data_IF_936948190957
#
_entry.id   IF_936948190957
#
_cell.length_a   1.000
_cell.length_b   1.000
_cell.length_c   1.000
_cell.angle_alpha   90.00
_cell.angle_beta   90.00
_cell.angle_gamma   90.00
#
_symmetry.space_group_name_H-M   'P 1'
#
loop_
_entity.id
_entity.type
_entity.pdbx_description
1 polymer ?
#
# COMPACT_ATOMS: atom_id res chain seq x y z
N UNK A 1 -12.34 -21.61 -34.58
CA UNK A 1 -10.41 -21.52 -34.04
C UNK A 1 -10.65 -19.87 -33.63
N UNK A 2 -11.15 -20.07 -32.22
CA UNK A 2 -11.19 -18.64 -31.35
C UNK A 2 -9.98 -18.12 -31.13
N UNK A 3 -9.93 -17.09 -30.86
CA UNK A 3 -8.89 -15.84 -30.78
C UNK A 3 -8.39 -16.47 -29.72
N UNK A 4 -6.52 -16.40 -29.53
CA UNK A 4 -5.98 -16.36 -27.90
C UNK A 4 -5.56 -15.02 -28.05
N UNK A 5 -6.87 -14.51 -27.29
CA UNK A 5 -7.02 -13.29 -26.66
C UNK A 5 -5.51 -13.46 -25.33
N UNK A 6 -4.88 -12.21 -26.04
CA UNK A 6 -3.34 -12.03 -25.25
C UNK A 6 -3.91 -11.71 -24.02
N UNK A 7 -3.64 -12.46 -22.83
CA UNK A 7 -4.20 -12.37 -21.46
C UNK A 7 -3.14 -11.04 -21.24
N UNK A 8 -3.57 -9.84 -21.37
CA UNK A 8 -2.32 -9.04 -20.93
C UNK A 8 -1.83 -8.86 -19.15
N UNK A 9 -0.27 -9.45 -19.16
CA UNK A 9 -0.07 -9.69 -17.39
C UNK A 9 -0.26 -8.25 -16.98
N UNK A 10 -0.60 -7.16 -17.29
CA UNK A 10 -1.59 -6.15 -16.31
C UNK A 10 -2.49 -6.30 -15.64
N UNK A 11 -3.82 -6.80 -16.19
CA UNK A 11 -4.86 -7.38 -15.78
C UNK A 11 -5.00 -8.17 -14.73
N UNK A 12 -4.28 -8.91 -14.30
CA UNK A 12 -4.34 -9.82 -13.16
C UNK A 12 -3.35 -8.94 -11.87
N UNK A 13 -2.70 -8.04 -12.35
CA UNK A 13 -1.72 -6.98 -11.34
C UNK A 13 -2.61 -6.14 -10.78
N UNK A 14 -3.71 -5.79 -11.89
CA UNK A 14 -4.49 -4.02 -11.55
C UNK A 14 -5.54 -4.69 -10.61
N UNK A 15 -6.11 -5.88 -10.99
CA UNK A 15 -6.85 -6.55 -10.32
C UNK A 15 -6.80 -6.77 -8.50
N UNK A 16 -5.72 -7.31 -8.53
CA UNK A 16 -4.94 -7.30 -6.90
C UNK A 16 -4.69 -6.35 -6.11
N UNK A 17 -4.30 -5.38 -7.30
CA UNK A 17 -3.95 -3.75 -6.73
C UNK A 17 -5.96 -3.64 -6.11
N UNK A 18 -6.73 -3.21 -7.12
CA UNK A 18 -7.80 -2.73 -6.39
C UNK A 18 -8.19 -3.64 -5.70
N UNK A 19 -8.34 -4.87 -5.45
CA UNK A 19 -8.79 -5.97 -4.15
C UNK A 19 -7.81 -5.42 -3.04
N UNK A 20 -7.02 -5.21 -3.01
CA UNK A 20 -6.15 -4.65 -1.64
C UNK A 20 -6.54 -3.34 -1.32
N UNK A 21 -7.06 -2.65 -1.91
CA UNK A 21 -7.17 -1.00 -1.71
C UNK A 21 -8.83 -0.98 -1.35
N UNK A 22 -9.53 -2.08 -1.20
CA UNK A 22 -11.00 -2.22 -0.91
C UNK A 22 -10.91 -3.07 0.12
N UNK A 23 -10.26 -3.67 0.72
CA UNK A 23 -9.62 -4.72 1.57
C UNK A 23 -9.19 -3.30 2.72
N UNK A 24 -8.00 -2.88 2.31
CA UNK A 24 -7.53 -1.70 3.36
C UNK A 24 -8.42 -0.46 3.40
N UNK A 25 -9.79 0.00 2.74
CA UNK A 25 -10.78 0.54 2.79
C UNK A 25 -11.59 0.09 3.84
N UNK A 26 -11.94 -1.35 3.83
CA UNK A 26 -12.88 -2.07 4.68
C UNK A 26 -12.31 -2.08 5.98
N UNK A 27 -11.12 -1.93 6.72
CA UNK A 27 -10.34 -2.51 7.44
C UNK A 27 -10.06 -0.95 8.29
N UNK A 28 -10.08 0.15 7.70
CA UNK A 28 -10.32 1.13 7.87
C UNK A 28 -11.76 2.07 8.43
N UNK A 29 -12.40 1.58 7.61
CA UNK A 29 -14.13 1.26 8.11
C UNK A 29 -14.15 0.97 9.28
N UNK A 30 -13.87 -0.12 9.49
CA UNK A 30 -14.07 -1.36 11.16
C UNK A 30 -13.46 -0.21 12.12
N UNK A 31 -12.09 -0.34 12.30
CA UNK A 31 -11.79 0.55 12.89
C UNK A 31 -12.23 2.00 13.32
N UNK A 32 -12.72 2.87 12.47
CA UNK A 32 -13.61 3.96 12.73
C UNK A 32 -14.96 3.45 13.10
N UNK A 33 -15.52 2.82 12.87
CA UNK A 33 -16.57 2.16 13.86
C UNK A 33 -16.48 2.27 15.07
N UNK A 34 -15.27 1.68 15.83
CA UNK A 34 -15.08 1.34 16.78
C UNK A 34 -13.95 2.03 17.90
N UNK A 35 -13.40 2.99 17.15
CA UNK A 35 -12.88 4.52 17.79
C UNK A 35 -13.78 5.33 17.88
N UNK A 36 -13.42 6.22 19.35
CA UNK A 36 -14.16 7.75 19.18
C UNK A 36 -13.03 8.26 18.51
N UNK A 37 -14.13 9.58 17.27
CA UNK A 37 -13.16 9.95 16.64
C UNK A 37 -12.14 11.13 16.75
N UNK A 38 -11.63 11.49 18.02
CA UNK A 38 -10.59 12.15 18.23
C UNK A 38 -9.35 10.86 18.16
N UNK A 39 -9.88 9.74 19.04
CA UNK A 39 -8.79 9.00 18.90
C UNK A 39 -8.27 8.07 17.50
N UNK A 40 -9.24 8.33 16.68
CA UNK A 40 -9.36 7.60 15.09
C UNK A 40 -8.03 8.82 14.59
N UNK A 41 -8.68 9.67 14.64
CA UNK A 41 -7.46 10.79 13.78
C UNK A 41 -5.68 10.56 14.61
N UNK A 42 -5.82 10.09 15.39
CA UNK A 42 -4.56 10.49 16.27
C UNK A 42 -3.55 8.62 15.95
N UNK A 43 -4.53 7.82 15.95
CA UNK A 43 -4.12 6.80 15.41
C UNK A 43 -3.82 6.67 14.01
N UNK A 44 -4.63 7.32 12.78
CA UNK A 44 -4.46 7.29 11.61
C UNK A 44 -2.82 7.88 11.50
N UNK A 45 -2.64 9.22 11.84
CA UNK A 45 -1.72 9.80 11.86
C UNK A 45 -0.02 9.48 12.52
N UNK A 46 -0.18 8.70 13.71
CA UNK A 46 0.60 7.86 13.73
C UNK A 46 0.89 6.85 12.78
N UNK A 47 -0.06 5.67 12.12
CA UNK A 47 -0.06 5.02 11.26
C UNK A 47 0.67 5.98 10.41
N UNK A 48 0.47 6.78 9.39
CA UNK A 48 0.77 7.56 8.18
C UNK A 48 2.36 7.71 8.56
N UNK A 49 3.24 8.32 9.66
CA UNK A 49 4.26 8.46 10.13
C UNK A 49 4.82 7.66 10.33
N UNK A 50 5.08 6.31 10.74
CA UNK A 50 5.56 4.99 10.91
C UNK A 50 5.51 4.46 9.74
N UNK A 51 4.89 4.36 8.40
CA UNK A 51 4.60 3.99 7.26
C UNK A 51 5.67 4.88 6.16
N UNK A 52 5.47 6.06 6.10
CA UNK A 52 6.40 7.05 5.82
C UNK A 52 7.94 7.03 6.16
N UNK A 53 7.55 7.12 7.77
CA UNK A 53 9.38 6.76 8.15
C UNK A 53 10.13 5.46 7.49
N UNK A 54 9.41 4.22 7.69
CA UNK A 54 9.79 3.01 7.10
C UNK A 54 10.10 3.24 6.00
N UNK A 55 8.96 3.91 4.71
CA UNK A 55 9.68 3.78 3.57
C UNK A 55 11.19 4.73 3.29
N UNK A 56 11.07 5.95 3.72
CA UNK A 56 12.53 6.78 3.27
C UNK A 56 13.57 5.95 4.03
N UNK A 57 13.58 5.16 4.67
CA UNK A 57 14.72 4.18 5.61
C UNK A 57 15.04 3.21 4.55
N UNK A 58 13.86 2.62 4.05
CA UNK A 58 13.92 1.42 3.15
C UNK A 58 14.72 2.46 1.59
N UNK A 59 14.07 3.63 1.50
CA UNK A 59 14.31 4.06 -0.21
C UNK A 59 15.87 4.88 0.43
N UNK A 60 16.16 4.90 1.64
CA UNK A 60 17.60 5.52 2.04
C UNK A 60 18.22 4.68 1.80
N UNK A 61 18.62 3.25 2.38
CA UNK A 61 19.28 1.85 2.23
C UNK A 61 19.33 1.80 0.62
N UNK A 62 18.32 1.77 -0.23
CA UNK A 62 18.36 1.41 -1.65
C UNK A 62 18.93 2.15 -2.26
N UNK A 63 19.07 3.65 -2.34
CA UNK A 63 19.98 5.17 -2.55
C UNK A 63 22.03 4.56 -2.20
N UNK A 64 21.91 3.79 -0.72
CA UNK A 64 23.17 3.62 -0.51
C UNK A 64 23.88 2.80 -1.05
N UNK A 65 22.97 1.14 -1.67
CA UNK A 65 23.45 0.45 -2.46
C UNK A 65 23.59 1.11 -3.86
N UNK A 66 22.53 1.45 -4.45
CA UNK A 66 23.05 2.18 -6.13
C UNK A 66 24.31 3.06 -5.76
N UNK A 67 24.70 3.80 -4.94
CA UNK A 67 26.13 4.89 -5.03
C UNK A 67 27.19 3.45 -4.42
N UNK A 68 27.28 2.50 -3.93
CA UNK A 68 28.15 2.08 -3.81
C UNK A 68 28.61 0.35 -4.61
N UNK A 69 27.80 0.51 -5.50
CA UNK A 69 28.02 -0.37 -7.05
C UNK A 69 28.23 0.38 -8.25
N UNK A 70 29.24 1.62 -7.96
CA UNK A 70 30.19 2.32 -8.98
C UNK A 70 31.36 2.46 -8.26
#
# INVERSE_FOLDING_TARGET
>A
MANVDRVHPAAPFASSVIQQLEQLEAMFHAIRSELESDCYAYQLANLGQEIASGYVAAMGKIAQMEVHHV
#
